data_IF_605329810606
#
_entry.id   IF_605329810606
#
_cell.length_a   1.000
_cell.length_b   1.000
_cell.length_c   1.000
_cell.angle_alpha   90.00
_cell.angle_beta   90.00
_cell.angle_gamma   90.00
#
_symmetry.space_group_name_H-M   'P 1'
#
loop_
_entity.id
_entity.type
_entity.pdbx_description
1 polymer ?
#
# COMPACT_ATOMS: atom_id res chain seq x y z
N UNK A 1 -47.68 -22.45 -41.94
CA UNK A 1 -47.55 -23.36 -42.35
C UNK A 1 -46.53 -23.98 -42.32
N UNK A 2 -45.58 -24.67 -41.36
CA UNK A 2 -44.04 -25.59 -41.75
C UNK A 2 -42.99 -24.82 -41.94
N UNK A 3 -41.75 -24.25 -40.88
CA UNK A 3 -41.17 -25.61 -40.22
C UNK A 3 -39.86 -26.44 -40.73
N UNK A 4 -38.61 -25.71 -40.78
CA UNK A 4 -37.81 -27.05 -40.10
C UNK A 4 -36.19 -26.32 -40.12
N UNK A 5 -35.87 -26.94 -38.88
CA UNK A 5 -34.47 -26.53 -38.45
C UNK A 5 -33.55 -27.09 -39.38
N UNK A 6 -32.29 -27.47 -39.62
CA UNK A 6 -31.07 -28.26 -40.48
C UNK A 6 -30.19 -27.46 -39.91
N UNK A 7 -29.45 -27.94 -39.07
CA UNK A 7 -27.81 -28.69 -38.76
C UNK A 7 -26.72 -28.49 -39.50
N UNK A 8 -25.55 -28.07 -38.32
CA UNK A 8 -24.47 -27.65 -38.14
C UNK A 8 -23.87 -28.79 -38.79
N UNK A 9 -22.83 -28.73 -39.55
CA UNK A 9 -21.69 -29.34 -40.49
C UNK A 9 -20.30 -27.97 -40.15
N UNK A 10 -19.94 -28.32 -39.62
CA UNK A 10 -18.26 -28.02 -39.44
C UNK A 10 -17.16 -29.24 -39.87
N UNK A 11 -15.95 -28.61 -40.83
CA UNK A 11 -15.32 -29.60 -41.00
C UNK A 11 -14.06 -28.89 -41.93
N UNK A 12 -13.49 -27.86 -41.46
CA UNK A 12 -11.85 -28.09 -41.35
C UNK A 12 -11.29 -28.51 -42.83
N UNK A 13 -9.99 -27.52 -42.72
CA UNK A 13 -9.03 -28.00 -44.07
C UNK A 13 -8.42 -26.20 -44.58
N UNK A 14 -7.48 -25.83 -44.65
CA UNK A 14 -6.07 -26.40 -44.77
C UNK A 14 -5.18 -24.98 -44.58
N UNK A 15 -4.01 -25.27 -43.62
CA UNK A 15 -3.14 -24.04 -43.04
C UNK A 15 -2.49 -23.54 -44.59
N UNK A 16 -2.07 -22.10 -44.45
CA UNK A 16 -0.64 -21.66 -45.09
C UNK A 16 -0.28 -20.29 -44.25
N UNK A 17 1.06 -20.55 -44.54
CA UNK A 17 1.78 -19.76 -43.38
C UNK A 17 2.27 -17.92 -43.50
N UNK A 18 2.14 -17.35 -42.57
CA UNK A 18 2.86 -16.24 -42.10
C UNK A 18 3.35 -16.24 -41.12
N UNK A 19 4.18 -16.36 -40.71
CA UNK A 19 5.49 -16.65 -39.75
C UNK A 19 5.14 -15.29 -38.71
N UNK A 20 4.62 -15.28 -37.42
CA UNK A 20 4.23 -14.30 -36.86
C UNK A 20 4.73 -14.57 -35.81
N UNK A 21 6.44 -14.44 -35.01
CA UNK A 21 6.99 -14.42 -33.80
C UNK A 21 6.31 -13.79 -32.83
N UNK A 22 5.33 -14.28 -32.26
CA UNK A 22 4.59 -13.74 -30.99
C UNK A 22 5.20 -13.07 -30.14
N UNK A 23 6.52 -12.45 -29.91
CA UNK A 23 6.94 -11.66 -28.57
C UNK A 23 6.27 -12.22 -27.36
N UNK A 24 5.38 -13.11 -26.75
CA UNK A 24 5.08 -12.95 -25.32
C UNK A 24 5.87 -12.29 -24.87
N UNK A 25 5.43 -10.71 -24.58
CA UNK A 25 5.87 -10.14 -23.24
C UNK A 25 5.28 -11.27 -22.07
N UNK A 26 6.83 -10.99 -21.57
CA UNK A 26 6.76 -11.84 -19.77
C UNK A 26 5.99 -11.00 -19.12
N UNK A 27 4.79 -11.39 -18.60
CA UNK A 27 4.16 -10.57 -17.37
C UNK A 27 4.87 -9.35 -16.65
N UNK A 28 5.53 -8.33 -16.54
CA UNK A 28 6.11 -7.60 -15.93
C UNK A 28 5.74 -7.95 -14.71
N UNK A 29 6.83 -8.72 -14.29
CA UNK A 29 6.61 -9.25 -12.03
C UNK A 29 6.17 -8.11 -11.31
N UNK A 30 4.58 -8.51 -11.11
CA UNK A 30 4.11 -7.56 -10.44
C UNK A 30 4.37 -8.06 -8.83
N UNK A 31 5.76 -7.12 -8.84
CA UNK A 31 6.41 -7.70 -7.35
C UNK A 31 5.30 -7.66 -6.19
N UNK A 32 5.00 -8.38 -5.90
CA UNK A 32 3.56 -8.52 -4.56
C UNK A 32 4.77 -7.73 -3.64
N UNK A 33 4.12 -6.28 -3.14
CA UNK A 33 4.41 -5.04 -2.25
C UNK A 33 4.68 -6.38 -0.78
N UNK A 34 6.05 -6.23 -0.40
CA UNK A 34 5.86 -7.53 0.72
C UNK A 34 5.57 -6.81 2.20
N UNK A 35 5.24 -7.22 2.85
CA UNK A 35 5.00 -7.50 4.38
C UNK A 35 5.72 -6.55 4.92
N UNK A 36 5.59 -5.76 6.05
CA UNK A 36 6.23 -5.08 6.50
C UNK A 36 6.63 -5.68 8.03
N UNK A 37 7.66 -6.05 8.28
CA UNK A 37 8.05 -6.64 9.34
C UNK A 37 8.92 -6.17 10.44
N UNK A 38 9.37 -4.44 10.26
CA UNK A 38 9.63 -4.37 11.27
C UNK A 38 9.89 -2.30 11.23
N UNK A 39 10.28 -1.84 12.48
CA UNK A 39 10.06 -0.35 12.39
C UNK A 39 11.91 -0.27 12.29
N UNK A 40 11.95 0.90 11.18
CA UNK A 40 13.63 1.35 10.91
C UNK A 40 13.67 2.88 10.74
N UNK A 41 14.75 3.41 11.29
CA UNK A 41 15.18 4.26 11.02
C UNK A 41 15.55 5.05 9.55
N UNK A 42 14.87 5.81 8.70
CA UNK A 42 15.66 5.96 7.14
C UNK A 42 15.71 7.09 7.49
N UNK A 43 16.91 7.43 6.62
CA UNK A 43 17.34 9.26 6.61
C UNK A 43 16.31 9.75 5.47
N UNK A 44 16.74 11.11 5.37
CA UNK A 44 15.94 11.58 4.44
C UNK A 44 16.56 13.11 3.77
N UNK A 45 16.69 13.90 3.31
CA UNK A 45 17.13 15.14 2.84
C UNK A 45 17.06 16.28 4.17
N UNK A 46 15.96 16.07 5.22
CA UNK A 46 16.19 17.18 6.33
C UNK A 46 16.38 16.29 7.93
N UNK A 47 16.43 14.77 8.02
CA UNK A 47 16.34 14.40 9.27
C UNK A 47 16.28 13.28 8.95
N UNK A 48 16.34 11.90 10.09
CA UNK A 48 16.28 10.78 10.65
C UNK A 48 14.35 10.75 10.36
N UNK A 49 13.36 9.75 9.51
CA UNK A 49 12.38 8.90 10.26
C UNK A 49 12.16 8.32 10.62
N UNK A 50 11.32 7.77 11.69
CA UNK A 50 11.50 5.65 12.04
C UNK A 50 9.80 5.49 11.44
N UNK A 51 9.94 4.47 10.45
CA UNK A 51 9.00 3.76 9.41
C UNK A 51 8.62 2.96 9.69
N UNK A 52 7.97 1.85 9.42
CA UNK A 52 7.55 0.66 8.98
C UNK A 52 8.76 0.21 8.08
N UNK A 53 9.14 -1.29 7.99
CA UNK A 53 9.87 -1.52 6.53
C UNK A 53 9.94 -2.73 6.85
N UNK A 54 9.89 -3.30 5.28
CA UNK A 54 10.47 -5.03 5.31
C UNK A 54 11.77 -4.78 4.51
N UNK A 55 12.93 -6.13 4.74
CA UNK A 55 14.26 -6.13 4.71
C UNK A 55 15.14 -4.49 4.16
N UNK A 56 14.92 -4.30 3.23
CA UNK A 56 15.42 -3.03 2.87
C UNK A 56 14.25 -1.88 1.85
N UNK A 57 13.16 -2.35 1.98
CA UNK A 57 12.36 -1.39 1.24
C UNK A 57 11.23 -0.85 2.20
N UNK A 58 10.49 0.35 2.33
CA UNK A 58 9.54 1.41 3.00
C UNK A 58 8.51 0.82 2.56
N UNK A 59 8.38 0.65 0.75
CA UNK A 59 6.81 0.24 0.40
C UNK A 59 6.62 -1.40 0.61
N UNK A 60 5.99 -1.73 1.47
CA UNK A 60 5.59 -2.55 2.24
C UNK A 60 3.97 -2.49 2.56
N UNK A 61 3.15 -3.32 2.97
CA UNK A 61 2.06 -3.72 3.32
C UNK A 61 1.97 -3.99 5.06
N UNK A 62 0.68 -3.39 5.81
CA UNK A 62 0.52 -4.38 6.85
C UNK A 62 -0.85 -3.69 7.39
N UNK A 63 -1.88 -4.32 7.93
CA UNK A 63 -3.22 -4.26 8.83
C UNK A 63 -3.70 -4.98 9.65
N UNK A 64 -5.20 -4.76 10.03
CA UNK A 64 -5.72 -5.98 10.87
C UNK A 64 -4.67 -7.05 11.24
N UNK A 65 -4.38 -7.54 12.50
CA UNK A 65 -4.14 -8.27 12.81
C UNK A 65 -2.45 -8.77 12.82
N UNK A 66 -1.53 -7.97 12.53
CA UNK A 66 -0.42 -7.62 12.30
C UNK A 66 0.03 -8.01 13.60
N UNK A 67 1.59 -8.39 13.96
CA UNK A 67 2.41 -7.88 15.13
C UNK A 67 3.50 -8.35 14.87
N UNK A 68 4.30 -6.92 14.97
CA UNK A 68 5.49 -6.68 14.66
C UNK A 68 5.96 -5.35 15.00
N UNK A 69 7.38 -4.59 15.41
CA UNK A 69 7.82 -3.69 15.23
C UNK A 69 7.62 -2.83 14.22
N UNK A 70 7.34 -3.15 13.39
CA UNK A 70 6.64 -2.03 11.97
C UNK A 70 5.65 -1.29 12.63
N UNK A 71 4.57 -2.14 12.93
CA UNK A 71 3.28 -1.62 13.77
C UNK A 71 3.54 -0.68 14.93
N UNK A 72 5.13 -1.29 15.63
CA UNK A 72 4.72 -0.14 16.73
C UNK A 72 5.90 1.38 16.05
N UNK A 73 5.89 1.34 14.65
CA UNK A 73 6.52 2.45 13.95
C UNK A 73 5.05 3.40 13.33
N UNK A 74 4.72 2.28 13.16
CA UNK A 74 2.96 3.21 12.38
C UNK A 74 2.75 3.99 13.76
N UNK A 75 2.35 3.52 14.92
CA UNK A 75 2.05 3.66 16.52
C UNK A 75 2.20 4.83 16.59
N UNK A 76 3.76 4.95 16.78
CA UNK A 76 4.78 6.13 17.03
C UNK A 76 4.46 7.24 16.08
N UNK A 77 4.04 6.88 15.11
CA UNK A 77 3.80 8.12 14.02
C UNK A 77 2.84 8.74 13.82
N UNK A 78 1.48 7.70 14.52
CA UNK A 78 0.25 8.14 14.52
C UNK A 78 0.10 8.94 15.85
N UNK A 79 0.37 8.91 17.17
CA UNK A 79 1.00 9.55 18.02
C UNK A 79 1.03 10.74 18.30
N UNK A 80 2.39 10.59 17.31
CA UNK A 80 3.20 12.04 17.64
C UNK A 80 2.78 13.40 16.12
N UNK A 81 2.12 12.40 15.21
CA UNK A 81 2.56 13.18 14.31
C UNK A 81 0.70 13.53 13.56
N UNK A 82 0.16 12.59 14.21
CA UNK A 82 -2.04 12.56 14.00
C UNK A 82 -2.29 13.28 15.34
N UNK A 83 -1.70 12.95 16.23
CA UNK A 83 -2.92 13.50 17.30
C UNK A 83 -3.90 13.83 17.92
N UNK A 84 -3.87 15.40 16.92
CA UNK A 84 -5.59 15.80 16.92
C UNK A 84 -6.01 15.46 15.83
N UNK A 85 -5.80 14.66 15.11
CA UNK A 85 -6.53 13.71 14.26
C UNK A 85 -7.41 12.76 14.39
N UNK A 86 -6.19 11.62 15.22
CA UNK A 86 -7.22 10.36 15.83
C UNK A 86 -7.53 10.62 16.79
N UNK A 87 -7.55 12.14 17.60
CA UNK A 87 -8.14 12.31 19.00
C UNK A 87 -7.71 11.58 20.24
N UNK A 88 -7.20 10.59 19.97
CA UNK A 88 -6.67 9.57 21.66
C UNK A 88 -5.05 9.09 21.00
N UNK A 89 -4.37 8.94 22.33
CA UNK A 89 -3.53 8.30 22.73
C UNK A 89 -3.20 6.28 22.14
N UNK A 90 -2.76 5.64 20.94
CA UNK A 90 -2.62 4.70 21.10
C UNK A 90 -1.26 3.51 21.78
N UNK A 91 -2.03 3.22 22.50
CA UNK A 91 -0.63 2.08 23.20
C UNK A 91 0.24 1.97 21.69
N UNK A 92 1.80 1.93 22.06
CA UNK A 92 2.53 1.34 21.07
C UNK A 92 2.70 -0.21 21.26
N UNK A 93 2.63 -1.12 21.69
CA UNK A 93 2.02 -2.06 22.01
C UNK A 93 2.40 -3.36 20.35
N UNK A 94 3.02 -2.43 19.49
CA UNK A 94 3.57 -3.48 18.34
C UNK A 94 2.13 -4.65 17.46
N UNK A 95 0.72 -4.32 18.22
CA UNK A 95 -0.53 -5.09 17.64
C UNK A 95 -1.45 -4.20 16.72
N UNK A 96 -1.00 -4.39 15.94
CA UNK A 96 -2.54 -3.62 14.98
C UNK A 96 -3.68 -3.97 15.09
N UNK A 97 -4.45 -3.65 16.11
CA UNK A 97 -5.79 -4.35 16.54
C UNK A 97 -6.86 -2.79 16.44
N UNK A 98 -8.02 -3.00 16.83
CA UNK A 98 -9.14 -2.38 16.07
C UNK A 98 -8.70 -1.11 16.37
N UNK A 99 -7.99 0.03 17.45
CA UNK A 99 -7.65 0.92 17.97
C UNK A 99 -6.68 1.39 17.11
N UNK A 100 -5.52 0.72 16.51
CA UNK A 100 -4.96 1.22 14.94
C UNK A 100 -5.05 1.38 14.57
N UNK A 101 -6.23 0.60 13.79
CA UNK A 101 -7.20 0.50 12.41
C UNK A 101 -7.93 1.39 12.06
N UNK A 102 -8.71 1.87 13.65
CA UNK A 102 -9.36 3.13 13.51
C UNK A 102 -8.47 4.58 13.55
N UNK A 103 -7.11 4.48 14.27
CA UNK A 103 -7.01 5.84 13.99
C UNK A 103 -5.97 5.89 12.51
N UNK A 104 -5.62 4.66 12.15
CA UNK A 104 -4.77 4.61 10.34
C UNK A 104 -6.38 5.21 9.68
N UNK A 105 -7.41 4.71 9.88
CA UNK A 105 -9.01 5.23 8.95
C UNK A 105 -8.18 6.86 8.99
N UNK A 106 -8.78 7.29 10.11
CA UNK A 106 -9.01 8.84 10.16
C UNK A 106 -7.82 9.53 9.59
N UNK A 107 -6.46 9.08 9.72
CA UNK A 107 -5.43 9.77 9.35
C UNK A 107 -5.38 9.79 7.74
N UNK A 108 -5.82 8.31 6.94
CA UNK A 108 -6.29 8.30 5.37
C UNK A 108 -7.37 9.38 5.24
N UNK A 109 -8.31 9.54 6.19
CA UNK A 109 -9.19 10.22 5.26
C UNK A 109 -9.20 12.01 5.69
N UNK A 110 -7.77 12.01 6.85
CA UNK A 110 -7.20 13.23 6.78
C UNK A 110 -6.58 13.71 5.66
N UNK A 111 -5.61 12.52 5.32
CA UNK A 111 -4.67 12.87 4.06
C UNK A 111 -5.06 12.94 2.95
N UNK A 112 -6.34 12.34 2.55
CA UNK A 112 -7.20 12.51 1.58
C UNK A 112 -7.89 14.03 1.29
N UNK A 113 -8.47 14.61 2.33
CA UNK A 113 -8.76 15.36 2.59
C UNK A 113 -7.65 16.78 2.10
N UNK A 114 -6.60 16.35 2.55
CA UNK A 114 -5.38 17.56 2.85
C UNK A 114 -4.33 17.48 1.48
N UNK A 115 -4.48 16.89 0.61
CA UNK A 115 -3.90 16.96 -0.53
C UNK A 115 -3.24 15.15 -1.42
N UNK A 116 -3.50 14.21 -0.89
CA UNK A 116 -3.76 13.02 -1.58
C UNK A 116 -4.99 12.55 -1.90
N UNK A 117 -5.99 13.09 -2.89
CA UNK A 117 -7.03 12.75 -3.54
C UNK A 117 -7.23 11.09 -3.95
N UNK A 118 -6.14 10.32 -3.89
CA UNK A 118 -6.16 9.61 -4.40
C UNK A 118 -6.20 8.13 -3.48
N UNK A 119 -5.77 8.72 -2.27
CA UNK A 119 -5.22 7.61 -1.01
C UNK A 119 -6.98 6.68 -0.52
N UNK A 120 -6.61 5.11 -0.20
CA UNK A 120 -7.70 4.50 -0.02
C UNK A 120 -7.80 4.56 1.39
N UNK A 121 -9.70 4.60 1.86
CA UNK A 121 -9.26 4.97 3.22
C UNK A 121 -9.73 3.82 3.23
N UNK A 122 -9.18 2.06 3.76
CA UNK A 122 -9.26 0.82 3.69
C UNK A 122 -8.81 0.60 5.24
N UNK A 123 -7.98 1.15 6.31
CA UNK A 123 -6.76 1.14 7.47
C UNK A 123 -6.40 0.01 6.94
N UNK A 124 -5.77 0.04 6.08
CA UNK A 124 -4.48 -0.71 5.29
C UNK A 124 -3.38 0.29 5.57
N UNK A 125 -1.92 -0.26 6.32
CA UNK A 125 -1.04 0.84 5.87
C UNK A 125 -0.53 0.06 4.61
N UNK A 126 -0.08 0.69 3.64
CA UNK A 126 0.47 0.66 2.29
C UNK A 126 1.51 1.45 1.71
N UNK A 127 1.86 1.05 0.77
CA UNK A 127 2.88 2.25 0.35
C UNK A 127 2.66 3.59 -0.14
N UNK A 128 1.25 3.89 -0.81
CA UNK A 128 0.21 4.96 -0.66
C UNK A 128 0.26 5.98 0.51
N UNK A 129 -0.40 4.63 1.52
CA UNK A 129 -0.47 5.49 3.13
C UNK A 129 1.32 6.05 3.41
N UNK A 130 1.92 5.10 3.65
CA UNK A 130 3.47 5.24 4.07
C UNK A 130 4.12 7.07 3.07
N UNK A 131 3.98 6.81 2.00
CA UNK A 131 4.24 8.27 0.99
C UNK A 131 3.02 9.24 1.54
N UNK A 132 2.10 9.20 1.92
CA UNK A 132 1.05 10.45 1.90
C UNK A 132 1.11 10.91 3.44
N UNK A 133 1.81 10.34 4.22
CA UNK A 133 1.83 9.99 6.03
C UNK A 133 3.18 10.88 6.37
N UNK A 134 2.67 11.69 7.64
CA UNK A 134 4.31 11.99 8.58
C UNK A 134 4.63 11.50 9.37
N UNK A 135 6.01 10.60 9.40
CA UNK A 135 6.80 9.66 10.21
C UNK A 135 7.37 10.44 11.49
N UNK A 136 7.11 9.62 12.58
CA UNK A 136 8.29 10.17 14.27
C UNK A 136 9.74 10.28 13.25
N UNK A 137 9.81 11.87 13.44
CA UNK A 137 11.02 11.72 13.06
C UNK A 137 12.04 12.35 14.44
N UNK A 138 13.55 12.20 14.48
CA UNK A 138 14.08 12.96 15.48
C UNK A 138 13.63 14.15 15.43
N UNK A 139 13.32 15.17 14.83
CA UNK A 139 13.11 16.79 15.32
C UNK A 139 11.78 16.51 15.11
N UNK A 140 10.39 16.03 15.39
CA UNK A 140 9.12 16.65 15.36
C UNK A 140 8.61 14.64 14.47
N UNK A 141 8.25 15.51 13.00
CA UNK A 141 7.19 15.21 12.27
C UNK A 141 7.90 14.98 10.66
N UNK A 142 8.09 13.95 9.77
CA UNK A 142 8.71 14.31 8.34
C UNK A 142 8.05 13.46 7.63
N UNK A 143 8.10 13.56 6.28
CA UNK A 143 7.93 12.41 5.07
C UNK A 143 8.37 12.01 4.56
N UNK A 144 8.14 10.47 3.86
CA UNK A 144 9.09 9.88 3.18
C UNK A 144 10.23 10.35 2.25
N UNK A 145 9.40 11.52 1.16
CA UNK A 145 9.83 11.93 0.21
C UNK A 145 9.29 13.64 0.13
N UNK A 146 10.19 14.78 0.46
CA UNK A 146 9.62 15.83 0.06
C UNK A 146 8.58 15.87 -1.75
N UNK A 147 7.45 16.30 -1.84
CA UNK A 147 6.96 16.22 -2.80
C UNK A 147 7.70 17.25 -3.90
N UNK A 148 8.67 17.01 -4.35
CA UNK A 148 9.31 18.08 -5.50
C UNK A 148 10.38 17.59 -5.86
N UNK A 149 11.03 16.40 -6.20
CA UNK A 149 12.33 15.58 -6.97
C UNK A 149 11.89 15.38 -7.67
#
# INVERSE_FOLDING_TARGET
MTGRRFLVRALVGLVLAAGSLLAVASPASASSTPYCRYGAWMSTSGQRIYIAQSWNAWRCWMGYGAHSSAVGALQQSLNRCYKGVIGTTLRVDNSYGPRTRAALIRTQRYLRYHGFPYLVVDGVYGPQTALAMRHKAVTGCDTISHPGG
#
